data_IF_694849496434
#
_entry.id   IF_694849496434
#
_cell.length_a   1.000
_cell.length_b   1.000
_cell.length_c   1.000
_cell.angle_alpha   90.00
_cell.angle_beta   90.00
_cell.angle_gamma   90.00
#
_symmetry.space_group_name_H-M   'P 1'
#
loop_
_entity.id
_entity.type
_entity.pdbx_description
1 polymer ?
#
# COMPACT_ATOMS: atom_id res chain seq x y z
N UNK A 1 -5.81 28.93 -48.99
CA UNK A 1 -7.24 28.21 -48.38
C UNK A 1 -7.08 27.75 -47.13
N UNK A 2 -7.33 28.60 -46.08
CA UNK A 2 -6.51 28.75 -44.44
C UNK A 2 -4.95 28.62 -43.92
N UNK A 3 -4.76 29.31 -44.69
CA UNK A 3 -3.26 29.49 -44.07
C UNK A 3 -2.33 28.42 -44.54
N UNK A 4 -2.77 27.24 -45.62
CA UNK A 4 -1.87 25.84 -45.68
C UNK A 4 -1.21 26.94 -47.52
N UNK A 5 -0.02 26.08 -47.40
CA UNK A 5 0.35 26.44 -49.05
C UNK A 5 -0.61 25.12 -50.08
N UNK A 6 -0.52 25.61 -50.86
CA UNK A 6 -1.87 24.64 -51.39
C UNK A 6 -0.36 23.72 -52.88
N UNK A 7 0.27 24.85 -52.82
CA UNK A 7 1.67 24.33 -54.17
C UNK A 7 1.76 22.86 -53.24
N UNK A 8 2.18 23.13 -51.97
CA UNK A 8 2.84 21.96 -51.68
C UNK A 8 1.52 20.65 -50.86
N UNK A 9 0.63 21.75 -50.84
CA UNK A 9 -0.74 20.08 -50.87
C UNK A 9 -0.86 19.37 -52.11
N UNK A 10 -0.75 20.14 -53.07
CA UNK A 10 -0.55 19.35 -54.63
C UNK A 10 0.39 18.47 -54.96
N UNK A 11 1.64 19.20 -54.10
CA UNK A 11 2.86 18.01 -54.67
C UNK A 11 3.11 16.96 -53.55
N UNK A 12 2.57 16.94 -52.16
CA UNK A 12 2.33 15.92 -51.50
C UNK A 12 1.31 14.86 -52.02
N UNK A 13 0.07 15.51 -52.62
CA UNK A 13 -0.53 14.57 -53.33
C UNK A 13 0.05 13.63 -54.12
N UNK A 14 0.62 14.03 -55.29
CA UNK A 14 1.73 13.29 -56.22
C UNK A 14 2.88 12.58 -55.77
N UNK A 15 3.37 13.17 -54.51
CA UNK A 15 4.36 12.43 -54.27
C UNK A 15 3.89 12.10 -52.32
N UNK A 16 3.85 10.98 -52.60
CA UNK A 16 3.83 10.69 -50.97
C UNK A 16 4.88 11.06 -49.88
N UNK A 17 4.35 11.47 -48.49
CA UNK A 17 5.76 12.03 -47.39
C UNK A 17 5.73 11.12 -46.62
N UNK A 18 6.80 10.43 -46.14
CA UNK A 18 7.27 9.47 -44.68
C UNK A 18 7.06 10.50 -43.18
N UNK A 19 5.92 10.11 -42.54
CA UNK A 19 5.81 11.05 -41.30
C UNK A 19 6.72 9.93 -40.32
N UNK A 20 7.26 10.46 -39.34
CA UNK A 20 7.99 9.61 -38.14
C UNK A 20 7.30 9.97 -37.05
N UNK A 21 6.35 8.72 -36.16
CA UNK A 21 6.21 8.85 -34.87
C UNK A 21 7.55 9.37 -33.90
N UNK A 22 6.71 10.04 -32.90
CA UNK A 22 7.84 10.35 -31.55
C UNK A 22 8.00 8.78 -30.98
N UNK A 23 8.37 8.41 -30.08
CA UNK A 23 8.48 7.18 -29.30
C UNK A 23 7.49 7.28 -28.39
N UNK A 24 6.64 5.85 -29.06
CA UNK A 24 5.78 5.58 -28.75
C UNK A 24 5.67 4.48 -27.03
N UNK A 25 5.48 4.20 -26.43
CA UNK A 25 5.87 3.51 -25.15
C UNK A 25 4.09 2.96 -24.70
N UNK A 26 3.80 1.55 -24.71
CA UNK A 26 3.08 0.84 -24.14
C UNK A 26 3.62 -0.06 -23.30
N UNK A 27 2.92 -0.51 -22.40
CA UNK A 27 2.19 -1.82 -22.02
C UNK A 27 1.74 -2.72 -22.34
N UNK A 28 2.80 -4.01 -22.13
CA UNK A 28 1.64 -5.41 -22.88
C UNK A 28 1.06 -6.10 -21.55
N UNK A 29 0.11 -7.01 -21.67
CA UNK A 29 -0.42 -7.49 -20.72
C UNK A 29 0.21 -8.73 -19.46
N UNK A 30 1.47 -8.72 -19.73
CA UNK A 30 2.78 -9.44 -19.16
C UNK A 30 3.56 -8.21 -18.08
N UNK A 31 3.43 -6.77 -18.22
CA UNK A 31 3.95 -6.20 -17.56
C UNK A 31 5.30 -5.59 -18.23
N UNK A 32 5.45 -5.55 -19.18
CA UNK A 32 7.09 -5.35 -19.85
C UNK A 32 6.46 -4.00 -21.06
N UNK A 33 7.10 -3.18 -21.06
CA UNK A 33 7.81 -1.97 -21.38
C UNK A 33 7.45 -2.22 -23.02
N UNK A 34 6.74 -2.56 -23.92
CA UNK A 34 7.00 -2.19 -25.42
C UNK A 34 7.25 -0.60 -25.83
N UNK A 35 8.51 -0.04 -26.44
CA UNK A 35 8.85 0.92 -27.43
C UNK A 35 8.72 1.11 -28.64
N UNK A 36 7.89 1.51 -29.68
CA UNK A 36 7.92 1.81 -30.76
C UNK A 36 8.14 2.47 -31.34
N UNK A 37 8.73 2.80 -32.27
CA UNK A 37 9.45 3.65 -33.45
C UNK A 37 8.75 3.76 -34.75
N UNK A 38 7.36 4.23 -34.84
CA UNK A 38 6.58 3.98 -36.89
C UNK A 38 6.76 5.10 -37.54
N UNK A 39 7.09 4.69 -39.09
CA UNK A 39 7.32 5.06 -40.09
C UNK A 39 5.47 5.20 -40.81
N UNK A 40 4.76 6.39 -41.00
CA UNK A 40 3.83 6.32 -41.80
C UNK A 40 4.12 7.12 -43.25
N UNK A 41 3.51 6.17 -43.44
CA UNK A 41 3.49 6.92 -45.67
C UNK A 41 2.07 7.71 -45.97
N UNK A 42 2.00 8.77 -45.90
CA UNK A 42 0.74 9.40 -45.72
C UNK A 42 1.13 10.49 -47.66
N UNK A 43 -0.36 10.52 -47.93
CA UNK A 43 -0.62 11.13 -48.95
C UNK A 43 -1.83 12.53 -48.60
N UNK A 44 -1.33 13.37 -49.14
CA UNK A 44 -2.51 14.39 -49.56
C UNK A 44 -3.52 14.27 -50.21
N UNK A 45 -4.96 14.46 -49.36
CA UNK A 45 -6.14 14.19 -50.22
C UNK A 45 -6.65 15.71 -50.88
N UNK A 46 -7.04 16.46 -51.41
CA UNK A 46 -7.02 17.80 -52.17
C UNK A 46 -8.45 17.81 -51.57
N UNK A 47 -9.52 17.28 -51.91
CA UNK A 47 -10.86 17.15 -51.68
C UNK A 47 -11.30 17.19 -50.13
N UNK A 48 -10.01 16.75 -49.12
CA UNK A 48 -10.46 16.71 -48.29
C UNK A 48 -9.84 17.76 -47.03
N UNK A 49 -8.82 18.58 -48.05
CA UNK A 49 -7.49 19.50 -47.42
C UNK A 49 -8.26 20.66 -46.72
N UNK A 50 -9.62 21.33 -47.13
CA UNK A 50 -10.17 21.90 -45.94
C UNK A 50 -11.19 21.91 -45.22
N UNK A 51 -10.51 21.77 -44.02
CA UNK A 51 -11.60 21.29 -42.77
C UNK A 51 -11.27 20.07 -42.16
N UNK A 52 -9.99 19.25 -42.93
CA UNK A 52 -8.92 18.31 -42.74
C UNK A 52 -8.65 18.60 -41.26
N UNK A 53 -8.11 17.52 -40.45
CA UNK A 53 -7.07 17.70 -39.43
C UNK A 53 -5.63 17.46 -40.25
N UNK A 54 -4.91 18.29 -39.65
CA UNK A 54 -3.17 18.04 -39.75
C UNK A 54 -2.13 16.49 -39.71
N UNK A 55 -1.43 16.98 -40.03
CA UNK A 55 -0.06 15.46 -39.63
C UNK A 55 -0.07 15.16 -38.63
N UNK A 56 0.36 15.93 -37.02
CA UNK A 56 0.13 15.89 -36.05
C UNK A 56 -1.18 14.71 -35.60
N UNK A 57 -2.44 15.11 -35.96
CA UNK A 57 -3.45 14.11 -35.61
C UNK A 57 -3.29 12.75 -36.17
N UNK A 58 -2.53 12.81 -37.46
CA UNK A 58 -2.25 11.33 -37.93
C UNK A 58 -1.24 10.85 -36.74
N UNK A 59 -0.28 11.33 -36.49
CA UNK A 59 0.90 10.93 -35.57
C UNK A 59 0.33 10.45 -34.19
N UNK A 60 -0.56 11.28 -33.74
CA UNK A 60 -1.30 10.72 -32.33
C UNK A 60 -2.44 10.06 -32.52
N UNK A 61 -3.24 9.33 -33.63
CA UNK A 61 -3.99 8.54 -34.16
C UNK A 61 -3.76 7.32 -34.16
N UNK A 62 -2.25 6.86 -34.53
CA UNK A 62 -1.20 6.22 -35.33
C UNK A 62 -0.93 5.60 -33.38
N UNK A 63 -0.37 6.74 -32.62
CA UNK A 63 0.45 6.43 -31.33
C UNK A 63 -0.46 6.00 -30.58
N UNK A 64 -2.03 6.16 -30.52
CA UNK A 64 -2.96 5.70 -29.99
C UNK A 64 -3.34 3.97 -30.46
N UNK A 65 -3.02 3.86 -31.88
CA UNK A 65 -3.47 2.88 -32.31
C UNK A 65 -2.47 1.30 -32.12
N UNK A 66 -0.93 1.81 -31.95
CA UNK A 66 -0.01 0.98 -31.44
C UNK A 66 -0.15 0.91 -29.78
N UNK A 67 -0.54 1.96 -29.06
CA UNK A 67 -0.67 1.86 -27.74
C UNK A 67 -1.62 0.94 -27.54
N UNK A 68 -3.15 0.84 -28.52
CA UNK A 68 -3.99 0.18 -28.33
C UNK A 68 -3.26 -1.69 -28.55
N UNK A 69 -2.93 -1.84 -29.50
CA UNK A 69 -2.47 -3.11 -29.99
C UNK A 69 -1.90 -3.71 -29.29
N UNK A 70 -0.07 -2.88 -28.69
CA UNK A 70 0.49 -3.54 -27.62
C UNK A 70 -0.46 -3.73 -26.26
N UNK A 71 -1.10 -3.51 -25.70
CA UNK A 71 -1.74 -3.10 -24.57
C UNK A 71 -2.51 -4.70 -24.63
N UNK A 72 -3.43 -4.74 -26.09
CA UNK A 72 -3.76 -5.87 -26.11
C UNK A 72 -3.27 -7.19 -26.47
N UNK A 73 -1.91 -6.99 -26.82
CA UNK A 73 -1.00 -8.29 -27.01
C UNK A 73 -0.99 -9.10 -25.45
N UNK A 74 -1.06 -10.29 -25.37
CA UNK A 74 -0.45 -11.26 -24.27
C UNK A 74 0.62 -11.16 -23.93
N UNK A 75 1.27 -11.08 -24.70
CA UNK A 75 2.98 -10.85 -24.12
C UNK A 75 4.08 -9.99 -25.31
N UNK A 76 4.75 -9.70 -24.79
CA UNK A 76 5.65 -8.49 -25.96
C UNK A 76 6.60 -9.24 -27.09
N UNK A 77 6.86 -10.68 -26.35
CA UNK A 77 7.11 -11.55 -27.13
C UNK A 77 6.59 -11.28 -28.65
N UNK A 78 4.84 -11.86 -28.82
CA UNK A 78 4.22 -11.83 -30.05
C UNK A 78 4.57 -10.13 -30.73
N UNK A 79 4.64 -8.99 -29.75
CA UNK A 79 4.49 -8.13 -30.61
C UNK A 79 6.02 -8.01 -31.24
N UNK A 80 6.94 -8.37 -30.65
CA UNK A 80 8.74 -8.21 -31.34
C UNK A 80 8.36 -9.24 -32.73
N UNK A 81 7.79 -10.68 -32.60
CA UNK A 81 7.61 -11.34 -33.28
C UNK A 81 6.70 -11.19 -34.68
N UNK A 82 6.15 -10.68 -34.59
CA UNK A 82 4.93 -10.07 -35.59
C UNK A 82 4.72 -8.56 -35.52
N UNK A 83 5.61 -7.46 -35.84
CA UNK A 83 5.22 -5.87 -35.34
C UNK A 83 4.08 -5.75 -36.96
N UNK A 84 3.98 -6.27 -37.84
CA UNK A 84 3.33 -6.12 -39.07
C UNK A 84 1.68 -6.42 -38.55
N UNK A 85 1.41 -6.72 -37.60
CA UNK A 85 0.67 -7.12 -37.10
C UNK A 85 -0.10 -5.56 -36.28
N UNK A 86 0.83 -4.90 -35.98
CA UNK A 86 0.05 -3.43 -35.21
C UNK A 86 0.12 -2.36 -36.45
N UNK A 87 0.62 -2.45 -37.51
CA UNK A 87 0.65 -1.97 -38.84
C UNK A 87 -0.88 -2.29 -40.07
N UNK A 88 -1.09 -3.56 -39.71
CA UNK A 88 -2.50 -4.11 -39.77
C UNK A 88 -3.82 -3.45 -38.98
N UNK A 89 -3.57 -3.93 -37.56
CA UNK A 89 -4.74 -3.42 -36.74
C UNK A 89 -5.09 -1.80 -36.99
N UNK A 90 -3.90 -1.28 -37.61
CA UNK A 90 -3.58 0.29 -36.90
C UNK A 90 -4.35 0.73 -38.51
N UNK A 91 -4.09 0.42 -39.73
CA UNK A 91 -5.06 0.93 -41.10
C UNK A 91 -6.11 0.18 -40.67
N UNK A 92 -6.68 -1.13 -39.90
CA UNK A 92 -7.71 -1.77 -40.39
C UNK A 92 -8.99 -0.35 -39.47
N UNK A 93 -8.44 0.46 -38.48
CA UNK A 93 -9.18 1.23 -38.09
C UNK A 93 -9.73 2.13 -38.50
N UNK A 94 -8.70 2.75 -40.18
CA UNK A 94 -9.33 3.80 -40.58
C UNK A 94 -9.57 5.36 -39.93
N UNK A 95 -7.92 5.30 -39.34
CA UNK A 95 -7.42 6.60 -38.94
C UNK A 95 -7.29 7.21 -39.65
N UNK A 96 -7.13 7.74 -41.03
CA UNK A 96 -7.39 8.81 -41.92
C UNK A 96 -8.67 9.64 -41.82
N UNK A 97 -10.13 8.87 -41.11
CA UNK A 97 -11.30 9.80 -41.48
C UNK A 97 -11.33 10.87 -40.80
N UNK A 98 -11.43 11.98 -41.31
CA UNK A 98 -11.54 13.75 -40.90
C UNK A 98 -10.39 14.21 -41.07
N UNK A 99 -9.31 13.17 -41.45
CA UNK A 99 -7.89 14.05 -41.59
C UNK A 99 -7.57 14.39 -43.06
N UNK A 100 -6.79 15.66 -43.43
CA UNK A 100 -6.60 15.83 -44.89
C UNK A 100 -5.48 15.31 -45.41
N UNK A 101 -5.15 13.96 -45.02
CA UNK A 101 -4.13 13.17 -45.34
C UNK A 101 -4.98 11.44 -45.95
N UNK A 102 -4.33 10.83 -46.31
CA UNK A 102 -4.93 9.14 -46.50
C UNK A 102 -3.41 8.76 -46.27
N UNK A 103 -3.72 7.63 -45.32
CA UNK A 103 -2.42 6.99 -44.98
C UNK A 103 -2.13 5.64 -46.12
N UNK A 104 -1.14 5.35 -46.58
CA UNK A 104 -0.78 4.51 -47.31
C UNK A 104 -0.52 3.36 -47.19
N UNK A 105 0.84 3.05 -45.72
CA UNK A 105 1.35 2.49 -44.87
C UNK A 105 1.50 2.91 -43.85
N UNK A 106 2.02 1.92 -42.75
CA UNK A 106 2.71 2.18 -41.58
C UNK A 106 3.41 1.38 -41.33
N UNK A 107 4.44 1.03 -40.93
CA UNK A 107 6.05 0.59 -41.17
C UNK A 107 6.46 0.78 -39.89
N UNK A 108 6.76 -0.24 -39.20
CA UNK A 108 7.45 -0.40 -37.75
C UNK A 108 8.59 0.07 -37.87
N UNK A 109 9.45 0.64 -37.41
CA UNK A 109 11.23 1.16 -37.78
C UNK A 109 11.64 0.79 -36.57
N UNK A 110 11.32 0.73 -35.49
CA UNK A 110 12.02 0.12 -34.13
C UNK A 110 10.96 -0.36 -33.24
N UNK A 111 11.79 -1.65 -32.45
CA UNK A 111 10.27 -2.21 -31.56
C UNK A 111 11.53 -2.39 -30.46
N UNK A 112 11.84 -1.69 -29.50
CA UNK A 112 12.67 -2.14 -28.01
C UNK A 112 11.58 -2.37 -27.43
N UNK A 113 12.49 -3.38 -26.09
CA UNK A 113 12.06 -3.64 -24.82
C UNK A 113 12.22 -2.67 -23.68
N UNK A 114 11.43 -2.64 -23.32
CA UNK A 114 11.47 -1.39 -21.66
C UNK A 114 11.87 -1.85 -20.46
N UNK A 115 11.09 -1.87 -19.94
CA UNK A 115 10.66 -2.21 -18.15
C UNK A 115 10.49 -3.18 -17.61
N UNK A 116 10.16 -3.75 -17.09
CA UNK A 116 9.74 -5.05 -15.92
C UNK A 116 8.73 -3.70 -15.19
N UNK A 117 7.72 -3.10 -16.14
CA UNK A 117 6.86 -2.79 -14.86
C UNK A 117 5.69 -3.53 -14.23
N UNK A 118 5.18 -4.47 -14.56
CA UNK A 118 4.89 -5.46 -13.44
C UNK A 118 5.57 -6.29 -12.73
N UNK A 119 6.77 -6.24 -12.19
CA UNK A 119 7.89 -6.42 -11.40
C UNK A 119 7.93 -5.31 -10.45
N UNK A 120 8.26 -4.13 -11.11
CA UNK A 120 8.36 -3.16 -10.14
C UNK A 120 7.15 -3.32 -9.35
N UNK A 121 5.86 -3.13 -9.79
CA UNK A 121 4.82 -2.75 -9.00
C UNK A 121 4.28 -3.83 -8.46
N UNK A 122 4.88 -5.37 -8.40
CA UNK A 122 4.82 -5.67 -7.48
C UNK A 122 5.79 -5.84 -6.18
N UNK A 123 6.77 -5.77 -6.30
CA UNK A 123 7.94 -5.23 -5.09
C UNK A 123 6.72 -3.79 -4.44
N UNK A 124 6.66 -2.85 -5.36
CA UNK A 124 6.60 -1.89 -4.40
C UNK A 124 5.06 -1.92 -3.68
N UNK A 125 4.25 -2.98 -4.30
CA UNK A 125 3.06 -3.41 -3.41
C UNK A 125 3.39 -4.42 -2.17
N UNK A 126 4.27 -5.05 -2.58
CA UNK A 126 5.40 -6.29 -1.23
C UNK A 126 5.09 -5.27 -0.38
N UNK A 127 6.74 -3.80 -0.48
CA UNK A 127 6.39 -2.95 0.73
C UNK A 127 5.91 -2.27 1.10
N UNK A 128 4.76 -1.67 0.48
CA UNK A 128 3.42 -1.31 1.14
C UNK A 128 3.24 -1.99 1.78
N UNK A 129 2.74 -3.51 1.61
CA UNK A 129 2.35 -4.11 2.60
C UNK A 129 2.98 -4.45 3.57
N UNK A 130 4.00 -4.82 3.86
CA UNK A 130 4.79 -4.72 4.87
C UNK A 130 5.53 -3.38 5.30
N UNK A 131 5.42 -2.13 4.46
CA UNK A 131 5.13 -1.27 6.10
C UNK A 131 3.88 -0.52 6.35
N UNK A 132 3.10 -1.42 5.82
CA UNK A 132 0.88 -1.32 6.70
C UNK A 132 1.90 -2.55 8.13
N UNK A 133 2.11 -3.69 7.64
CA UNK A 133 2.05 -4.67 8.64
C UNK A 133 3.22 -4.47 10.44
N UNK A 134 4.03 -3.61 9.47
CA UNK A 134 5.03 -2.83 10.67
C UNK A 134 4.72 -1.79 11.48
N UNK A 135 3.58 -1.10 10.91
CA UNK A 135 2.83 0.03 11.11
C UNK A 135 1.34 -0.59 12.09
N UNK A 136 0.91 -1.63 11.76
CA UNK A 136 0.02 -2.65 12.96
C UNK A 136 0.30 -3.39 14.03
N UNK A 137 1.90 -3.90 13.86
CA UNK A 137 2.69 -4.47 14.67
C UNK A 137 3.21 -3.73 15.77
N UNK A 138 3.62 -1.66 15.15
CA UNK A 138 3.56 -0.94 16.36
C UNK A 138 2.79 -0.32 17.18
N UNK A 139 1.71 -0.57 16.47
CA UNK A 139 0.53 0.27 17.28
C UNK A 139 -0.54 -1.02 18.06
N UNK A 140 -0.13 -2.41 18.00
CA UNK A 140 -0.18 -3.61 19.01
C UNK A 140 0.48 -3.39 20.23
N UNK A 141 2.12 -3.30 20.40
CA UNK A 141 3.00 -3.01 21.54
C UNK A 141 2.63 -1.69 21.80
N UNK A 142 2.30 -0.57 21.04
CA UNK A 142 1.97 0.96 21.65
C UNK A 142 1.10 0.75 22.67
N UNK A 143 -0.41 -0.51 22.12
CA UNK A 143 -1.28 -0.49 23.22
C UNK A 143 -1.42 -1.88 24.04
N UNK A 144 -0.47 -2.57 23.81
CA UNK A 144 0.02 -3.73 24.84
C UNK A 144 0.56 -2.52 26.14
N UNK A 145 1.59 -2.16 25.72
CA UNK A 145 2.28 -1.02 26.97
C UNK A 145 1.15 -0.05 27.64
N UNK A 146 -0.05 0.53 26.93
CA UNK A 146 -0.61 1.42 27.47
C UNK A 146 -1.26 0.73 28.67
N UNK A 147 -1.73 -0.56 27.66
CA UNK A 147 -2.63 -1.48 28.98
C UNK A 147 -1.67 -2.33 29.79
N UNK A 148 -0.57 -2.66 29.90
CA UNK A 148 0.28 -2.77 31.50
C UNK A 148 0.38 -1.52 32.01
N UNK A 149 0.41 -0.46 31.46
CA UNK A 149 1.12 0.64 32.68
C UNK A 149 -0.73 1.09 33.11
N UNK A 150 -1.25 1.36 32.29
CA UNK A 150 -3.48 0.87 33.12
C UNK A 150 -3.34 -0.20 34.62
N UNK A 151 -3.26 -1.61 34.21
CA UNK A 151 -2.67 -2.07 34.88
C UNK A 151 -1.86 -2.12 35.93
N UNK A 152 -1.13 -1.50 35.85
CA UNK A 152 0.12 -0.83 37.15
C UNK A 152 -0.19 -0.08 37.49
N UNK A 153 -1.13 1.06 36.95
CA UNK A 153 -1.75 1.90 37.95
C UNK A 153 -3.15 1.57 38.51
N UNK A 154 -3.71 0.49 37.90
CA UNK A 154 -4.93 0.24 39.11
C UNK A 154 -4.39 -0.56 39.88
N UNK A 155 -3.23 -1.44 39.74
CA UNK A 155 -2.91 -1.84 40.82
C UNK A 155 -2.56 -1.40 42.28
N UNK A 156 -1.73 -0.12 41.77
CA UNK A 156 -1.02 1.23 43.15
C UNK A 156 -2.79 1.46 43.55
N UNK A 157 -3.38 1.96 42.76
CA UNK A 157 -4.57 2.75 43.00
C UNK A 157 -5.50 1.58 44.00
N UNK A 158 -5.59 0.39 43.96
CA UNK A 158 -5.95 -0.39 44.84
C UNK A 158 -5.59 -0.84 45.95
N UNK A 159 -4.08 -0.62 45.91
CA UNK A 159 -2.78 -0.69 47.07
C UNK A 159 -2.98 0.59 48.01
N UNK A 160 -3.02 1.80 47.45
CA UNK A 160 -4.06 3.05 47.99
C UNK A 160 -4.83 2.67 48.99
N UNK A 161 -5.80 2.19 47.97
CA UNK A 161 -7.22 2.29 48.75
C UNK A 161 -7.19 0.74 49.89
N UNK A 162 -6.40 -0.16 50.17
CA UNK A 162 -6.32 -1.06 50.84
C UNK A 162 -5.82 0.03 51.96
N UNK A 163 -4.66 0.47 51.96
CA UNK A 163 -3.85 1.30 52.90
C UNK A 163 -4.76 2.82 53.75
N UNK A 164 -5.39 2.81 53.06
CA UNK A 164 -6.51 4.27 53.81
C UNK A 164 -7.38 3.31 54.05
N UNK A 165 -8.23 1.99 53.75
CA UNK A 165 -8.87 1.18 54.74
C UNK A 165 -8.33 0.90 56.11
N UNK A 166 -7.22 0.12 55.90
CA UNK A 166 -6.42 -0.26 56.98
C UNK A 166 -5.75 0.84 58.32
N UNK A 167 -5.72 1.96 57.59
CA UNK A 167 -5.73 3.27 58.09
C UNK A 167 -6.93 3.99 58.90
N UNK A 168 -8.00 3.26 58.57
CA UNK A 168 -9.47 3.84 59.57
C UNK A 168 -9.54 2.87 60.43
N UNK A 169 -9.16 1.79 60.32
CA UNK A 169 -9.11 0.66 61.65
C UNK A 169 -8.67 0.99 62.80
N UNK A 170 -7.71 1.62 63.03
CA UNK A 170 -7.46 2.11 64.20
C UNK A 170 -7.99 3.34 64.71
N UNK A 171 -8.74 4.25 63.43
CA UNK A 171 -9.55 5.03 63.84
C UNK A 171 -10.91 5.02 64.70
N UNK A 172 -11.63 4.07 63.93
CA UNK A 172 -12.72 3.22 64.08
C UNK A 172 -12.25 2.64 66.00
N UNK A 173 -11.03 2.02 65.96
CA UNK A 173 -11.30 1.15 67.35
C UNK A 173 -11.20 2.18 68.53
N UNK A 174 -10.32 3.34 68.28
CA UNK A 174 -10.07 4.37 69.00
C UNK A 174 -11.62 5.31 69.53
N UNK A 175 -12.13 5.56 68.39
CA UNK A 175 -13.88 6.10 68.52
C UNK A 175 -14.75 4.98 69.98
N UNK A 176 -14.39 3.86 68.91
CA UNK A 176 -15.04 3.21 70.10
C UNK A 176 -14.95 2.54 71.63
N UNK A 177 -13.73 2.66 71.69
CA UNK A 177 -12.70 2.58 73.30
C UNK A 177 -13.52 4.08 73.80
N UNK A 178 -13.67 5.43 73.09
CA UNK A 178 -13.83 7.15 73.46
C UNK A 178 -15.47 6.51 73.76
N UNK A 179 -15.86 6.39 72.89
CA UNK A 179 -18.29 5.69 73.43
C UNK A 179 -17.88 4.57 74.46
N UNK A 180 -17.14 3.65 75.33
CA UNK A 180 -17.35 2.91 76.05
C UNK A 180 -18.19 1.90 75.45
N UNK A 181 -18.22 1.52 74.31
CA UNK A 181 -18.78 0.29 72.97
C UNK A 181 -17.43 -0.96 73.20
N UNK A 182 -16.24 -0.90 73.69
CA UNK A 182 -15.29 -1.93 73.76
C UNK A 182 -14.56 -1.38 75.09
N UNK A 183 -14.30 -2.65 75.28
CA UNK A 183 -13.48 -2.88 77.09
C UNK A 183 -11.60 -2.79 76.80
N UNK A 184 -11.52 -2.66 77.03
CA UNK A 184 -9.67 -2.68 77.92
C UNK A 184 -9.56 -4.27 77.29
N UNK A 185 -10.24 -5.22 77.74
CA UNK A 185 -9.98 -6.75 77.70
C UNK A 185 -10.01 -6.71 76.73
N UNK A 186 -11.35 -6.63 76.10
CA UNK A 186 -11.64 -7.01 74.21
C UNK A 186 -10.65 -6.14 73.00
N UNK A 187 -10.09 -5.21 73.50
CA UNK A 187 -8.94 -4.39 73.29
C UNK A 187 -7.88 -5.74 73.03
N UNK A 188 -7.38 -6.39 73.89
CA UNK A 188 -6.51 -7.08 74.25
C UNK A 188 -7.00 -8.28 73.16
N UNK A 189 -7.76 -8.79 73.18
CA UNK A 189 -8.05 -9.77 72.43
C UNK A 189 -7.99 -9.53 71.09
N UNK A 190 -8.70 -8.65 70.66
CA UNK A 190 -8.64 -8.16 69.30
C UNK A 190 -6.76 -8.00 68.88
N UNK A 191 -6.09 -7.37 69.80
CA UNK A 191 -4.71 -7.26 69.50
C UNK A 191 -4.27 -9.36 69.52
N UNK A 192 -4.38 -9.69 69.94
CA UNK A 192 -4.15 -11.30 70.08
C UNK A 192 -4.45 -11.99 68.62
N UNK A 193 -5.86 -11.72 68.25
CA UNK A 193 -6.30 -12.46 67.01
C UNK A 193 -5.65 -12.11 65.85
N UNK A 194 -5.33 -10.41 65.60
CA UNK A 194 -4.92 -9.57 64.92
C UNK A 194 -3.10 -10.33 64.51
N UNK A 195 -2.25 -10.61 65.67
CA UNK A 195 -1.13 -10.86 65.61
C UNK A 195 -1.25 -12.52 65.31
N UNK A 196 -1.80 -12.87 65.70
CA UNK A 196 -2.46 -14.60 65.41
C UNK A 196 -2.60 -14.67 63.46
N UNK A 197 -3.35 -13.75 63.34
CA UNK A 197 -3.82 -13.70 61.92
C UNK A 197 -2.98 -13.59 61.06
N UNK A 198 -1.77 -12.71 61.13
CA UNK A 198 -0.65 -12.21 60.72
C UNK A 198 0.26 -13.18 60.63
N UNK A 199 0.67 -13.88 62.08
CA UNK A 199 1.46 -14.90 62.13
C UNK A 199 1.01 -16.42 61.23
N UNK A 200 0.01 -16.63 60.96
CA UNK A 200 -0.67 -17.38 59.58
C UNK A 200 -0.76 -17.06 58.59
N UNK A 201 -0.56 -15.82 57.84
CA UNK A 201 -0.22 -15.28 56.82
C UNK A 201 0.98 -15.24 56.25
N UNK A 202 2.11 -14.46 57.17
CA UNK A 202 3.54 -14.97 57.29
C UNK A 202 3.83 -16.53 56.70
N UNK A 203 3.57 -17.44 57.60
CA UNK A 203 3.40 -18.76 57.42
C UNK A 203 2.84 -19.61 56.35
N UNK A 204 1.93 -18.80 55.40
CA UNK A 204 1.58 -19.35 54.26
C UNK A 204 2.35 -18.68 53.19
N UNK A 205 2.82 -17.56 52.91
CA UNK A 205 3.46 -16.64 52.51
C UNK A 205 4.98 -17.78 51.86
N UNK A 206 5.02 -18.32 53.43
CA UNK A 206 6.79 -19.34 53.52
C UNK A 206 6.63 -20.46 52.83
N UNK A 207 5.48 -21.19 53.14
CA UNK A 207 4.75 -22.11 52.56
C UNK A 207 5.03 -22.22 50.86
N UNK A 208 4.38 -20.94 50.42
CA UNK A 208 3.95 -20.76 48.75
C UNK A 208 5.20 -20.48 48.32
N UNK A 209 6.31 -20.30 49.03
CA UNK A 209 7.51 -19.75 48.12
C UNK A 209 8.56 -20.98 48.26
N UNK A 210 7.93 -22.08 48.89
CA UNK A 210 8.89 -23.47 49.01
C UNK A 210 8.44 -24.49 48.01
N UNK A 211 6.97 -24.12 47.52
CA UNK A 211 6.16 -24.67 46.86
C UNK A 211 6.91 -24.49 44.85
N UNK A 212 7.69 -23.33 44.44
CA UNK A 212 7.75 -22.52 43.83
C UNK A 212 9.29 -22.90 43.09
N UNK A 213 10.04 -23.38 44.53
CA UNK A 213 11.54 -24.07 44.08
C UNK A 213 11.54 -25.38 43.73
N UNK A 214 10.90 -25.66 42.67
CA UNK A 214 10.89 -27.30 42.17
C UNK A 214 12.18 -27.64 42.20
N UNK A 215 12.62 -29.11 42.30
CA UNK A 215 14.06 -29.75 41.99
C UNK A 215 14.85 -29.31 40.95
N UNK A 216 15.70 -28.17 41.29
CA UNK A 216 17.31 -28.08 40.60
C UNK A 216 17.25 -28.97 39.76
N UNK A 217 17.18 -29.49 38.40
CA UNK A 217 17.76 -30.91 37.63
C UNK A 217 18.93 -30.41 37.49
N UNK A 218 20.03 -31.76 38.11
CA UNK A 218 21.11 -31.16 38.22
C UNK A 218 21.54 -31.96 36.81
N UNK A 219 22.87 -31.47 35.76
CA UNK A 219 23.12 -31.95 34.66
C UNK A 219 23.31 -33.01 34.82
N UNK A 220 23.53 -34.35 33.96
CA UNK A 220 24.49 -35.11 32.85
C UNK A 220 24.82 -34.65 32.00
#
# INVERSE_FOLDING_TARGET
LAGRDVFQAVQMSVNPRVLETPLVSAVAKDGIEVKVIARVTVRANIDRLVGGAGEETILARVGEGVVTTVGSADSHKHVLENPDLISRTVLSKGLDAGTAFEILSIDIADVDVGRNIGAQLQTDQAEADKRIAQAKAEERRAMAVAREQEMKASVEEMRAQVVKSEAQVPLAMADALRQGNLGVMDYYNLQNLLSDTQMRETLSRVGRNKEDEGPVNAPK
#
